data_IF_106258920207
#
_entry.id   IF_106258920207
#
_cell.length_a   1.000
_cell.length_b   1.000
_cell.length_c   1.000
_cell.angle_alpha   90.00
_cell.angle_beta   90.00
_cell.angle_gamma   90.00
#
_symmetry.space_group_name_H-M   'P 1'
#
loop_
_entity.id
_entity.type
_entity.pdbx_description
1 polymer ?
#
# COMPACT_ATOMS: atom_id res chain seq x y z
N UNK A 1 34.55 8.60 7.62
CA UNK A 1 33.26 8.59 8.00
C UNK A 1 32.42 7.59 8.14
N UNK A 2 32.04 7.48 9.56
CA UNK A 2 31.38 5.72 9.96
C UNK A 2 29.86 6.40 9.41
N UNK A 3 29.07 5.69 8.34
CA UNK A 3 27.57 5.97 8.50
C UNK A 3 27.12 5.11 9.80
N UNK A 4 26.71 5.45 10.99
CA UNK A 4 25.74 4.79 11.35
C UNK A 4 24.60 4.50 10.90
N UNK A 5 24.56 3.08 10.47
CA UNK A 5 23.33 2.20 10.21
C UNK A 5 22.29 2.41 11.36
N UNK A 6 21.65 3.36 11.37
CA UNK A 6 20.68 3.56 12.14
C UNK A 6 19.68 2.45 11.46
N UNK A 7 19.78 1.14 12.07
CA UNK A 7 18.72 -0.24 11.78
C UNK A 7 17.18 0.56 11.42
N UNK A 8 16.76 0.70 10.90
CA UNK A 8 15.79 1.32 10.11
C UNK A 8 14.67 0.55 9.55
N UNK A 9 13.41 -0.48 10.02
CA UNK A 9 12.43 -0.88 10.37
C UNK A 9 11.40 -0.45 8.96
N UNK A 10 10.80 -0.73 7.91
CA UNK A 10 10.39 -0.46 6.52
C UNK A 10 9.00 -1.51 7.64
N UNK A 11 8.25 -0.48 7.75
CA UNK A 11 6.44 -1.30 8.07
C UNK A 11 5.44 -1.32 6.68
N UNK A 12 5.12 -2.36 6.33
CA UNK A 12 4.15 -2.22 4.86
C UNK A 12 2.91 -2.80 5.62
N UNK A 13 2.00 -1.96 5.56
CA UNK A 13 0.55 -2.39 6.02
C UNK A 13 -0.17 -2.30 5.01
N UNK A 14 -0.60 -3.70 4.50
CA UNK A 14 -1.86 -3.48 2.93
C UNK A 14 -2.94 -3.88 3.04
N UNK A 15 -4.04 -3.60 2.63
CA UNK A 15 -5.78 -3.55 3.08
C UNK A 15 -5.87 -3.48 1.26
N UNK A 16 -6.72 -4.83 1.30
CA UNK A 16 -7.02 -5.06 0.22
C UNK A 16 -8.74 -5.22 -0.01
N UNK A 17 -9.63 -4.32 -0.54
CA UNK A 17 -11.02 -4.64 -0.39
C UNK A 17 -11.41 -4.73 -2.21
N UNK A 18 -11.79 -5.93 -2.54
CA UNK A 18 -12.50 -6.62 -3.50
C UNK A 18 -13.73 -6.82 -3.71
N UNK A 19 -14.39 -6.28 -4.65
CA UNK A 19 -16.22 -6.56 -4.82
C UNK A 19 -16.55 -6.53 -6.58
N UNK A 20 -17.46 -7.76 -6.54
CA UNK A 20 -18.13 -7.49 -8.12
C UNK A 20 -18.36 -6.62 -8.45
N UNK A 21 -18.80 -6.13 -9.80
CA UNK A 21 -19.42 -5.01 -10.74
C UNK A 21 -20.73 -4.58 -9.88
N UNK A 22 -21.41 -6.01 -9.68
CA UNK A 22 -22.86 -5.86 -9.37
C UNK A 22 -22.83 -5.20 -8.23
N UNK A 23 -22.28 -4.90 -7.12
CA UNK A 23 -22.06 -4.59 -5.80
C UNK A 23 -22.20 -3.15 -5.84
N UNK A 24 -23.27 -2.43 -6.16
CA UNK A 24 -23.36 -0.75 -6.81
C UNK A 24 -24.43 -0.05 -5.93
N UNK A 25 -25.21 -0.83 -5.27
CA UNK A 25 -26.08 -0.33 -4.47
C UNK A 25 -25.62 0.96 -3.49
N UNK A 26 -25.98 1.58 -3.01
CA UNK A 26 -26.04 2.55 -1.53
C UNK A 26 -25.90 1.63 -0.62
N UNK A 27 -26.12 0.59 0.00
CA UNK A 27 -26.32 -0.58 1.04
C UNK A 27 -24.92 -0.86 0.75
N UNK A 28 -24.49 -1.46 -0.52
CA UNK A 28 -23.05 -1.97 -0.63
C UNK A 28 -21.58 -1.03 -0.75
N UNK A 29 -21.89 -0.15 -0.68
CA UNK A 29 -20.66 1.41 -1.24
C UNK A 29 -20.78 1.65 1.42
N UNK A 30 -21.98 1.47 1.14
CA UNK A 30 -22.08 2.09 2.92
C UNK A 30 -20.87 0.52 3.81
N UNK A 31 -21.64 -0.63 3.15
CA UNK A 31 -20.98 -1.77 3.44
C UNK A 31 -19.37 -1.40 2.94
N UNK A 32 -18.79 -1.40 2.36
CA UNK A 32 -17.29 -0.93 1.84
C UNK A 32 -17.03 0.12 2.60
N UNK A 33 -17.27 1.26 3.10
CA UNK A 33 -16.85 2.06 3.78
C UNK A 33 -16.95 2.22 5.77
N UNK A 34 -17.79 0.99 5.68
CA UNK A 34 -17.06 0.28 7.27
C UNK A 34 -16.08 -0.53 7.34
N UNK A 35 -15.76 -0.84 6.07
CA UNK A 35 -13.97 -1.57 6.06
C UNK A 35 -12.98 -1.01 6.05
N UNK A 36 -11.88 -0.75 7.78
CA UNK A 36 -11.13 0.08 7.92
C UNK A 36 -10.16 -0.21 6.82
N UNK A 37 -8.86 0.90 6.85
CA UNK A 37 -8.29 1.11 5.82
C UNK A 37 -6.80 0.92 6.73
N UNK A 38 -6.78 0.81 7.84
CA UNK A 38 -5.44 0.99 9.03
C UNK A 38 -5.95 -0.43 10.28
N UNK A 39 -4.76 -1.45 9.89
CA UNK A 39 -5.19 -2.15 11.71
C UNK A 39 -3.94 -1.91 12.30
N UNK A 40 -4.23 -2.91 13.63
CA UNK A 40 -2.41 -3.12 14.18
C UNK A 40 -2.01 -4.23 13.33
N UNK A 41 -0.55 -3.96 13.91
CA UNK A 41 0.13 -4.93 13.09
C UNK A 41 0.61 -5.86 13.84
N UNK A 42 -0.40 -7.31 13.60
CA UNK A 42 0.04 -8.23 14.17
C UNK A 42 0.78 -9.72 13.88
N UNK A 43 1.19 -10.69 14.43
CA UNK A 43 2.02 -11.30 13.81
C UNK A 43 1.38 -13.18 14.78
N UNK A 44 0.92 -13.89 13.70
CA UNK A 44 0.57 -13.83 12.42
C UNK A 44 -0.30 -12.85 11.49
N UNK A 45 -1.04 -12.62 10.87
CA UNK A 45 -0.24 -12.53 9.60
C UNK A 45 0.96 -11.91 9.01
N UNK A 46 0.92 -10.95 9.60
CA UNK A 46 2.74 -9.76 9.97
C UNK A 46 3.72 -11.01 9.98
N UNK A 47 4.55 -10.37 8.93
CA UNK A 47 5.77 -11.07 9.02
C UNK A 47 6.93 -10.55 8.10
N UNK A 48 8.31 -11.11 8.90
CA UNK A 48 9.55 -10.27 7.89
C UNK A 48 9.86 -10.76 6.99
N UNK A 49 10.22 -9.68 6.35
CA UNK A 49 10.94 -9.64 4.57
C UNK A 49 11.90 -9.19 4.71
N UNK A 50 13.21 -9.33 3.60
CA UNK A 50 14.18 -8.53 2.91
C UNK A 50 15.38 -8.28 4.09
N UNK A 51 15.53 -9.96 4.83
CA UNK A 51 16.41 -9.90 5.88
C UNK A 51 16.14 -8.73 7.42
N UNK A 52 15.25 -9.10 7.90
CA UNK A 52 14.12 -8.26 8.40
C UNK A 52 14.14 -6.75 8.83
N UNK A 53 14.44 -6.45 7.49
CA UNK A 53 14.54 -4.79 7.10
C UNK A 53 13.22 -4.35 6.89
N UNK A 54 11.80 -5.10 6.74
CA UNK A 54 10.84 -4.89 6.48
C UNK A 54 9.63 -5.79 6.97
N UNK A 55 8.85 -5.10 7.35
CA UNK A 55 7.76 -6.14 7.69
C UNK A 55 6.55 -5.61 6.88
N UNK A 56 5.62 -7.40 6.59
CA UNK A 56 4.78 -6.89 5.60
C UNK A 56 3.46 -7.65 6.11
N UNK A 57 2.81 -6.45 6.33
CA UNK A 57 1.62 -7.19 7.15
C UNK A 57 0.10 -6.82 6.18
N UNK A 58 -0.72 -7.90 5.54
CA UNK A 58 -1.86 -7.94 4.52
C UNK A 58 -2.83 -8.29 5.21
N UNK A 59 -3.91 -7.46 4.83
CA UNK A 59 -5.35 -7.37 5.24
C UNK A 59 -6.42 -7.54 4.42
N UNK A 60 -7.52 -7.87 4.53
CA UNK A 60 -8.45 -7.88 3.39
C UNK A 60 -8.50 -9.43 2.13
N UNK A 61 -9.40 -9.15 1.45
CA UNK A 61 -9.64 -9.99 0.31
C UNK A 61 -8.59 -10.41 -0.55
N UNK A 62 -7.61 -11.19 -0.76
CA UNK A 62 -6.42 -12.00 -1.92
C UNK A 62 -7.45 -12.96 -2.34
N UNK A 63 -8.17 -12.81 -3.11
CA UNK A 63 -9.26 -14.21 -3.65
C UNK A 63 -8.74 -14.74 -4.62
N UNK A 64 -7.16 -13.99 -5.12
CA UNK A 64 -6.56 -14.50 -6.04
C UNK A 64 -5.39 -14.90 -5.37
N UNK A 65 -5.18 -15.02 -4.29
CA UNK A 65 -3.69 -15.16 -3.28
C UNK A 65 -2.81 -15.05 -3.75
N UNK A 66 -2.45 -14.02 -4.69
CA UNK A 66 -1.02 -13.75 -4.86
C UNK A 66 -0.83 -12.00 -5.38
N UNK A 67 -1.80 -11.07 -4.93
CA UNK A 67 -2.36 -10.33 -5.81
C UNK A 67 -0.97 -8.92 -5.39
N UNK A 68 -0.45 -8.77 -4.49
CA UNK A 68 0.88 -8.12 -3.91
C UNK A 68 1.85 -8.83 -3.80
N UNK A 69 2.72 -7.78 -5.26
CA UNK A 69 4.12 -8.75 -4.95
C UNK A 69 4.86 -7.46 -4.49
N UNK A 70 6.05 -7.60 -4.20
CA UNK A 70 6.79 -7.80 -3.42
C UNK A 70 8.24 -7.50 -3.27
N UNK A 71 9.40 -6.69 -3.77
CA UNK A 71 10.26 -7.40 -4.29
C UNK A 71 11.83 -6.36 -3.87
N UNK A 72 13.09 -6.94 -3.83
CA UNK A 72 13.84 -6.17 -3.03
C UNK A 72 14.88 -6.05 -4.10
N UNK A 73 15.21 -4.43 -4.92
CA UNK A 73 15.96 -4.04 -6.13
C UNK A 73 17.66 -4.34 -5.62
N UNK A 74 18.13 -4.55 -6.58
CA UNK A 74 19.55 -4.95 -6.88
C UNK A 74 20.60 -3.38 -6.17
N UNK A 75 19.64 -2.47 -6.63
CA UNK A 75 19.88 -0.75 -6.00
C UNK A 75 19.35 -0.77 -4.10
N UNK A 76 19.18 -1.91 -3.60
CA UNK A 76 18.40 -1.76 -2.41
C UNK A 76 17.38 -1.26 -2.06
N UNK A 77 16.66 -0.45 -3.19
CA UNK A 77 15.15 -0.26 -3.20
C UNK A 77 14.04 -1.26 -3.06
N UNK A 78 12.98 -0.93 -2.25
CA UNK A 78 12.03 -2.29 -1.61
C UNK A 78 10.64 -1.71 -3.24
N UNK A 79 10.10 -2.93 -3.77
CA UNK A 79 9.38 -2.75 -4.75
C UNK A 79 7.57 -3.59 -4.12
N UNK A 80 7.03 -2.54 -4.24
CA UNK A 80 5.66 -3.12 -3.83
C UNK A 80 4.70 -2.75 -4.66
N UNK A 81 3.70 -4.01 -5.43
CA UNK A 81 3.11 -3.08 -6.54
C UNK A 81 3.44 -2.60 -7.60
N UNK A 82 2.92 -0.99 -7.00
CA UNK A 82 2.70 -0.10 -7.98
C UNK A 82 3.78 1.42 -7.22
N UNK A 83 3.94 0.98 -6.16
CA UNK A 83 5.28 1.91 -5.34
C UNK A 83 6.50 1.49 -5.29
N UNK A 84 7.48 2.16 -4.70
CA UNK A 84 9.13 1.83 -4.26
C UNK A 84 9.20 2.86 -3.17
N UNK A 85 10.08 2.04 -2.28
CA UNK A 85 10.63 2.82 -1.30
C UNK A 85 12.23 2.74 -1.06
N UNK A 86 13.15 3.70 -1.04
CA UNK A 86 13.86 3.77 -1.27
C UNK A 86 14.74 4.02 -0.11
N UNK A 87 15.87 3.09 -0.03
CA UNK A 87 16.65 2.91 1.71
C UNK A 87 17.54 4.16 2.20
N UNK A 88 17.86 4.78 0.94
CA UNK A 88 19.02 5.73 0.71
C UNK A 88 17.84 7.39 1.72
N UNK A 89 17.04 7.56 1.03
CA UNK A 89 16.47 8.67 1.34
C UNK A 89 14.81 8.60 2.03
N UNK A 90 14.44 7.35 2.13
CA UNK A 90 13.57 7.13 2.93
C UNK A 90 12.14 7.55 2.16
N UNK A 91 12.39 7.60 1.26
CA UNK A 91 10.79 7.97 0.24
C UNK A 91 10.16 6.85 -0.38
N UNK A 92 8.92 6.84 -0.21
CA UNK A 92 7.88 6.54 -1.00
C UNK A 92 7.64 7.26 -2.30
N UNK A 93 7.69 6.47 -3.82
CA UNK A 93 7.49 6.86 -5.01
C UNK A 93 6.61 5.91 -5.40
N UNK A 94 5.63 6.32 -6.48
CA UNK A 94 4.68 6.30 -6.91
C UNK A 94 5.16 5.17 -8.35
N UNK A 95 4.95 4.25 -8.79
CA UNK A 95 5.56 3.80 -10.44
C UNK A 95 4.31 4.12 -11.05
N UNK A 96 3.84 4.84 -11.86
CA UNK A 96 2.69 4.82 -12.78
C UNK A 96 2.99 4.01 -13.67
N UNK A 97 1.66 3.54 -14.09
CA UNK A 97 1.23 1.79 -15.30
C UNK A 97 1.85 1.84 -17.13
N UNK A 98 2.03 3.63 -16.94
CA UNK A 98 2.70 4.17 -18.24
C UNK A 98 4.23 4.17 -17.84
N UNK A 99 4.57 3.53 -18.50
CA UNK A 99 6.52 3.07 -18.39
C UNK A 99 7.29 4.17 -18.77
N UNK A 100 6.92 5.22 -19.49
CA UNK A 100 7.80 6.25 -19.67
C UNK A 100 7.76 7.34 -19.02
N UNK A 101 7.40 7.67 -17.61
CA UNK A 101 7.07 8.70 -16.39
C UNK A 101 8.11 8.02 -15.35
N UNK A 102 8.72 9.22 -15.22
CA UNK A 102 10.07 8.91 -13.85
C UNK A 102 9.11 8.79 -12.82
N UNK A 103 9.35 8.14 -11.56
CA UNK A 103 8.62 7.28 -10.59
C UNK A 103 8.55 8.79 -9.90
N UNK A 104 6.99 9.24 -9.72
CA UNK A 104 6.30 10.49 -8.58
C UNK A 104 6.82 10.59 -6.93
N UNK A 105 7.57 10.95 -6.88
CA UNK A 105 7.65 11.25 -4.94
C UNK A 105 6.60 11.67 -4.52
N UNK A 106 6.04 10.76 -3.46
CA UNK A 106 4.83 11.08 -2.87
C UNK A 106 5.74 11.77 -1.38
N UNK A 107 6.71 11.29 -0.77
CA UNK A 107 7.00 12.02 0.40
C UNK A 107 8.27 10.97 1.11
N UNK A 108 8.46 11.63 2.01
CA UNK A 108 9.33 10.91 2.96
C UNK A 108 9.04 9.83 3.87
N UNK A 109 9.02 9.12 4.74
CA UNK A 109 8.49 8.41 5.60
C UNK A 109 9.55 8.15 6.74
N UNK A 110 10.09 9.34 7.38
CA UNK A 110 10.84 9.34 8.05
C UNK A 110 9.89 10.76 9.08
N UNK A 111 10.00 9.40 10.37
CA UNK A 111 8.84 9.76 11.45
C UNK A 111 7.38 10.19 11.23
N UNK A 112 7.49 9.74 10.20
CA UNK A 112 5.66 9.97 9.71
C UNK A 112 5.51 8.41 9.02
N UNK A 113 4.29 8.77 8.84
CA UNK A 113 3.69 7.90 7.78
C UNK A 113 2.86 8.14 6.71
N UNK A 114 2.61 7.36 6.00
CA UNK A 114 1.42 8.20 4.52
C UNK A 114 1.00 6.48 4.14
N UNK A 115 -0.24 7.33 3.59
CA UNK A 115 -1.57 6.61 3.30
C UNK A 115 -1.35 6.43 1.98
N UNK A 116 -1.12 5.50 0.88
CA UNK A 116 -1.37 5.45 -0.15
C UNK A 116 -2.97 4.83 -1.13
N UNK A 117 -3.63 5.00 -2.05
CA UNK A 117 -4.98 4.58 -2.34
C UNK A 117 -4.63 4.13 -3.49
N UNK A 118 -5.10 3.25 -4.45
CA UNK A 118 -5.39 3.55 -5.61
C UNK A 118 -6.48 2.12 -5.69
N UNK A 119 -7.09 2.06 -7.25
CA UNK A 119 -7.71 0.88 -7.37
C UNK A 119 -7.70 0.54 -8.76
N UNK A 120 -8.03 -0.80 -9.43
CA UNK A 120 -7.83 -1.49 -10.42
C UNK A 120 -9.31 -1.98 -10.66
N UNK A 121 -9.52 -2.18 -12.19
CA UNK A 121 -10.75 -2.73 -12.87
C UNK A 121 -9.98 -4.02 -13.56
N UNK A 122 -9.85 -5.11 -12.53
CA UNK A 122 -9.47 -6.13 -13.47
C UNK A 122 -10.77 -7.14 -14.81
N UNK A 123 -10.56 -6.81 -16.08
CA UNK A 123 -11.33 -7.04 -16.96
C UNK A 123 -11.18 -8.18 -17.70
N UNK A 124 -10.04 -9.13 -17.33
CA UNK A 124 -9.98 -10.21 -18.10
C UNK A 124 -10.17 -11.38 -18.17
N UNK A 125 -11.25 -11.23 -16.84
CA UNK A 125 -12.39 -12.63 -16.19
C UNK A 125 -13.52 -12.53 -16.59
N UNK A 126 -14.41 -13.35 -16.74
CA UNK A 126 -15.93 -13.50 -17.08
C UNK A 126 -16.86 -12.85 -15.66
N UNK A 127 -16.03 -11.98 -15.06
CA UNK A 127 -16.57 -11.58 -13.97
C UNK A 127 -15.84 -10.23 -13.79
N UNK A 128 -16.22 -9.41 -13.79
CA UNK A 128 -15.63 -7.64 -13.28
C UNK A 128 -15.31 -7.67 -12.03
N UNK A 129 -14.06 -7.39 -11.57
CA UNK A 129 -13.42 -7.28 -10.03
C UNK A 129 -12.93 -6.07 -9.77
N UNK A 130 -13.63 -5.30 -9.41
CA UNK A 130 -13.25 -3.91 -8.63
C UNK A 130 -11.98 -4.56 -7.73
N UNK A 131 -11.24 -3.74 -7.51
CA UNK A 131 -10.13 -3.79 -5.93
C UNK A 131 -9.78 -2.40 -5.69
N UNK A 132 -10.00 -1.78 -4.26
CA UNK A 132 -9.67 -0.94 -3.70
C UNK A 132 -8.06 -1.68 -2.86
N UNK A 133 -6.36 -0.94 -3.08
CA UNK A 133 -5.87 -1.39 -1.86
C UNK A 133 -5.10 0.36 -1.46
N UNK A 134 -5.19 0.03 -0.12
CA UNK A 134 -4.61 0.95 0.53
C UNK A 134 -2.75 0.62 1.13
N UNK A 135 -2.21 1.35 1.00
CA UNK A 135 -0.84 0.97 1.29
C UNK A 135 -0.63 2.22 2.27
N UNK A 136 -0.34 1.43 3.49
CA UNK A 136 0.32 2.38 4.74
C UNK A 136 1.73 2.11 5.01
N UNK A 137 2.32 3.02 4.96
CA UNK A 137 3.65 2.45 4.98
C UNK A 137 4.35 3.79 6.37
N UNK A 138 5.63 3.35 7.03
CA UNK A 138 6.27 4.13 7.88
C UNK A 138 7.88 3.63 7.80
N UNK A 139 8.62 4.14 8.15
CA UNK A 139 10.27 3.85 8.90
C UNK A 139 9.93 4.07 10.06
N UNK A 140 10.29 3.26 10.81
CA UNK A 140 10.77 3.07 12.53
C UNK A 140 12.22 2.75 13.17
N UNK A 141 12.69 3.46 13.99
CA UNK A 141 13.91 2.41 14.53
C UNK A 141 13.24 1.22 15.61
N UNK A 142 12.39 1.16 15.84
CA UNK A 142 11.23 0.08 17.10
C UNK A 142 10.04 -0.01 16.32
N UNK A 143 9.96 -1.35 16.58
CA UNK A 143 8.20 -1.92 15.79
C UNK A 143 7.30 -1.53 17.26
N UNK A 144 6.08 -0.88 16.69
CA UNK A 144 5.32 -0.60 17.29
C UNK A 144 3.82 -1.38 16.68
N UNK A 145 3.02 -1.86 17.25
CA UNK A 145 2.01 -2.88 16.62
C UNK A 145 1.27 -1.78 16.31
N UNK A 146 0.93 -0.50 16.66
CA UNK A 146 -0.75 0.56 16.54
C UNK A 146 0.18 1.60 15.65
N UNK A 147 1.13 1.53 14.88
CA UNK A 147 1.86 2.71 14.68
C UNK A 147 0.71 3.46 13.47
N UNK A 148 -0.49 2.37 12.57
CA UNK A 148 -1.13 3.73 12.28
C UNK A 148 -2.33 3.58 12.42
N UNK A 149 -2.31 3.60 14.30
CA UNK A 149 -4.11 3.58 14.88
C UNK A 149 -3.64 4.70 15.94
N UNK A 150 -2.14 5.23 15.76
CA UNK A 150 -1.90 6.18 16.86
C UNK A 150 -1.69 7.92 16.33
N UNK A 151 -1.69 8.05 15.23
CA UNK A 151 -1.83 9.38 14.70
C UNK A 151 -2.02 9.34 13.07
N UNK A 152 -2.88 10.22 12.38
CA UNK A 152 -3.31 9.89 11.17
C UNK A 152 -2.25 10.22 10.52
N UNK A 153 -2.00 9.72 8.79
CA UNK A 153 -1.25 10.29 8.21
C UNK A 153 -0.71 11.33 7.68
N UNK A 154 0.33 11.73 7.27
CA UNK A 154 1.16 13.02 7.44
C UNK A 154 0.53 13.06 5.79
N UNK A 155 0.89 12.12 5.00
CA UNK A 155 -0.14 12.47 3.24
C UNK A 155 -1.30 11.30 2.96
N UNK A 156 -1.92 11.92 2.33
CA UNK A 156 -2.95 10.17 1.73
C UNK A 156 -3.04 10.65 0.73
N UNK A 157 -2.34 10.07 -0.49
CA UNK A 157 -2.36 10.05 -1.81
C UNK A 157 -3.04 9.16 -2.59
N UNK A 158 -3.91 9.54 -3.44
CA UNK A 158 -4.53 8.58 -3.91
C UNK A 158 -4.69 8.49 -5.35
N UNK A 159 -4.77 7.60 -6.22
CA UNK A 159 -4.85 7.32 -7.71
C UNK A 159 -5.87 6.70 -8.09
N UNK A 160 -7.07 7.09 -7.49
CA UNK A 160 -8.16 6.35 -8.54
C UNK A 160 -8.45 7.10 -10.22
N UNK A 161 -7.75 6.12 -10.90
CA UNK A 161 -7.84 6.54 -12.58
C UNK A 161 -9.45 7.25 -12.80
N UNK A 162 -9.43 8.30 -13.13
CA UNK A 162 -10.59 8.99 -13.60
C UNK A 162 -11.23 8.42 -14.84
N UNK A 163 -10.72 7.42 -15.36
CA UNK A 163 -11.86 6.57 -16.07
C UNK A 163 -13.70 5.52 -14.90
N UNK A 164 -13.42 6.04 -14.02
CA UNK A 164 -14.11 5.66 -13.22
C UNK A 164 -15.30 6.28 -12.75
N UNK A 165 -14.62 7.92 -13.18
CA UNK A 165 -15.60 9.39 -12.31
C UNK A 165 -15.83 9.43 -14.14
N UNK A 166 -15.82 9.29 -14.99
CA UNK A 166 -15.97 9.46 -16.46
C UNK A 166 -17.36 8.99 -17.00
N UNK A 167 -17.80 8.12 -16.26
CA UNK A 167 -18.94 7.08 -16.77
C UNK A 167 -20.17 7.35 -15.72
N UNK A 168 -20.16 8.68 -14.80
CA UNK A 168 -21.06 9.05 -14.11
C UNK A 168 -21.80 10.33 -14.65
N UNK A 169 -21.40 10.96 -16.40
CA UNK A 169 -22.17 11.69 -17.33
C UNK A 169 -23.33 10.85 -18.12
#
# INVERSE_FOLDING_TARGET
MALNNKMSLLILQIVIKQWDKSQRTDTHILQRATIPDKYPVLFPPAFYAFNKQCIIDQHGDDIQGNRVKYAQGADGNIYFDRFRVSKDNIVIAYHNAKLDKPPHIIGSLDKQWIQCKYSILDADMYYWLYEEVTVNAIVLSKFDEKVFLNAEPQIVYEDFNELDNARRS
#
